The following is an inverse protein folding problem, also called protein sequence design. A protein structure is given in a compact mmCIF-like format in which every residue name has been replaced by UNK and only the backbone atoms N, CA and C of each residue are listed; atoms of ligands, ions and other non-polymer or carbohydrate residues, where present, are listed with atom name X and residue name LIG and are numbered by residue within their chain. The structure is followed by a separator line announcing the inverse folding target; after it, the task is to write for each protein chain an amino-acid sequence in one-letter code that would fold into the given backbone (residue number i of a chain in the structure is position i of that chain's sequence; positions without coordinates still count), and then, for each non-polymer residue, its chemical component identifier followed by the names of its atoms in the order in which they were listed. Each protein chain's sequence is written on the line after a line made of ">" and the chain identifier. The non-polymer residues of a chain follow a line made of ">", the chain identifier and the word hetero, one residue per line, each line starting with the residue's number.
data_IF_906781884275
#
_entry.id   IF_906781884275
#
_cell.length_a   1.000
_cell.length_b   1.000
_cell.length_c   1.000
_cell.angle_alpha   90.00
_cell.angle_beta   90.00
_cell.angle_gamma   90.00
#
_symmetry.space_group_name_H-M   'P 1'
#
loop_
_entity.id
_entity.type
_entity.pdbx_description
1 polymer ?
#
# COMPACT_ATOMS: atom_id res chain seq x y z
N UNK A 1 -19.77 10.19 19.14
CA UNK A 1 -19.02 11.47 19.33
C UNK A 1 -18.46 11.77 17.87
N UNK A 2 -18.35 12.67 17.04
CA UNK A 2 -17.89 13.52 16.23
C UNK A 2 -16.44 14.14 16.74
N UNK A 3 -15.55 13.46 16.96
CA UNK A 3 -13.97 13.96 17.17
C UNK A 3 -13.84 14.60 15.69
N UNK A 4 -13.24 16.22 16.03
CA UNK A 4 -12.67 17.39 14.69
C UNK A 4 -11.43 16.47 14.28
N UNK A 5 -11.07 15.24 13.22
CA UNK A 5 -9.82 15.31 12.50
C UNK A 5 -9.38 16.74 12.13
N UNK A 6 -7.61 16.90 12.33
CA UNK A 6 -7.20 17.59 12.07
C UNK A 6 -6.83 17.27 10.20
N UNK A 7 -7.15 18.30 9.55
CA UNK A 7 -7.02 18.07 7.68
C UNK A 7 -6.02 16.80 7.20
N UNK A 8 -4.72 17.31 8.33
CA UNK A 8 -3.64 16.31 7.91
C UNK A 8 -3.95 14.86 8.28
N UNK A 9 -4.67 14.71 9.34
CA UNK A 9 -4.80 13.35 9.09
C UNK A 9 -6.15 12.64 8.11
N UNK A 10 -7.10 13.49 8.05
CA UNK A 10 -8.31 13.51 6.85
C UNK A 10 -7.20 13.28 5.84
N UNK A 11 -6.05 14.06 5.46
CA UNK A 11 -5.96 13.54 3.88
C UNK A 11 -4.72 12.33 4.07
N UNK A 12 -4.31 12.06 5.01
CA UNK A 12 -3.68 10.63 5.45
C UNK A 12 -4.60 9.84 5.16
N UNK A 13 -5.42 9.51 5.94
CA UNK A 13 -6.68 8.27 5.66
C UNK A 13 -7.05 8.15 4.20
N UNK A 14 -7.27 9.63 3.43
CA UNK A 14 -7.62 9.35 2.56
C UNK A 14 -6.59 8.78 1.27
N UNK A 15 -5.44 9.28 1.82
CA UNK A 15 -4.18 8.65 1.35
C UNK A 15 -3.78 7.20 0.89
N UNK A 16 -4.32 6.81 2.33
CA UNK A 16 -4.77 5.27 2.60
C UNK A 16 -5.48 4.33 1.80
N UNK A 17 -6.59 4.83 1.77
CA UNK A 17 -8.10 4.39 1.17
C UNK A 17 -7.57 4.70 -0.37
N UNK A 18 -6.44 5.88 -1.13
CA UNK A 18 -7.00 5.55 -2.36
C UNK A 18 -5.72 4.84 -3.15
N UNK A 19 -4.79 4.79 -1.92
CA UNK A 19 -3.78 3.16 -2.17
C UNK A 19 -4.03 2.27 -2.23
N UNK A 20 -5.12 1.79 -1.14
CA UNK A 20 -6.05 0.13 -1.46
C UNK A 20 -6.92 0.39 -2.62
N UNK A 21 -7.72 1.17 -2.79
CA UNK A 21 -8.30 1.03 -4.09
C UNK A 21 -7.79 1.19 -5.34
N UNK A 22 -6.73 1.64 -5.57
CA UNK A 22 -5.30 1.63 -6.57
C UNK A 22 -5.09 0.22 -6.75
N UNK A 23 -4.61 -0.60 -5.86
CA UNK A 23 -4.41 -1.81 -5.78
C UNK A 23 -5.15 -2.97 -6.11
N UNK A 24 -6.54 -2.71 -5.27
CA UNK A 24 -7.33 -3.33 -5.83
C UNK A 24 -7.66 -3.96 -7.47
N UNK A 25 -7.75 -2.12 -7.80
CA UNK A 25 -8.13 -2.08 -9.21
C UNK A 25 -7.36 -2.53 -10.00
N UNK A 26 -5.78 -2.81 -9.66
CA UNK A 26 -4.22 -3.69 -10.55
C UNK A 26 -4.99 -4.91 -10.32
N UNK A 27 -4.92 -5.15 -8.99
CA UNK A 27 -4.74 -6.58 -8.89
C UNK A 27 -6.31 -7.42 -9.75
N UNK A 28 -7.60 -6.80 -10.04
CA UNK A 28 -8.97 -7.10 -10.56
C UNK A 28 -8.58 -7.04 -12.42
N UNK A 29 -7.78 -6.16 -12.69
CA UNK A 29 -7.16 -6.29 -14.07
C UNK A 29 -6.53 -7.32 -14.28
N UNK A 30 -5.11 -7.79 -13.30
CA UNK A 30 -4.40 -8.82 -13.82
C UNK A 30 -5.14 -10.44 -13.62
N UNK A 31 -5.93 -10.43 -12.61
CA UNK A 31 -7.12 -11.82 -12.69
C UNK A 31 -7.74 -11.57 -13.65
N UNK A 32 -8.54 -10.36 -14.33
CA UNK A 32 -9.13 -10.99 -15.54
C UNK A 32 -8.17 -11.12 -16.99
N UNK A 33 -6.59 -10.85 -17.10
CA UNK A 33 -5.86 -10.82 -17.80
C UNK A 33 -4.95 -12.41 -18.26
N UNK A 34 -4.77 -12.77 -16.55
CA UNK A 34 -3.82 -14.03 -16.52
C UNK A 34 -4.73 -15.44 -17.08
N UNK A 35 -3.62 -16.10 -17.58
CA UNK A 35 -3.81 -17.56 -18.25
C UNK A 35 -3.66 -18.54 -17.25
N UNK A 36 -2.93 -18.18 -16.03
CA UNK A 36 -2.54 -19.35 -14.86
C UNK A 36 -3.67 -19.23 -14.23
N UNK A 37 -4.14 -20.26 -13.64
CA UNK A 37 -5.34 -20.71 -13.28
C UNK A 37 -5.13 -20.29 -11.79
N UNK A 38 -4.13 -20.83 -11.13
CA UNK A 38 -3.80 -20.75 -9.90
C UNK A 38 -3.39 -19.07 -9.33
N UNK A 39 -2.54 -18.38 -10.35
CA UNK A 39 -2.73 -17.29 -10.04
C UNK A 39 -3.70 -16.04 -10.09
N UNK A 40 -5.01 -17.03 -10.89
CA UNK A 40 -5.76 -15.71 -11.31
C UNK A 40 -6.55 -16.14 -10.00
N UNK A 41 -6.46 -17.38 -8.72
CA UNK A 41 -7.42 -17.09 -7.52
C UNK A 41 -6.63 -16.15 -6.64
N UNK A 42 -5.32 -16.55 -6.74
CA UNK A 42 -4.83 -15.63 -5.35
C UNK A 42 -4.79 -13.88 -6.06
N UNK A 43 -4.77 -13.35 -7.30
CA UNK A 43 -4.87 -12.23 -7.64
C UNK A 43 -6.74 -11.57 -7.25
N UNK A 44 -7.45 -12.77 -7.68
CA UNK A 44 -9.00 -12.41 -7.10
C UNK A 44 -8.90 -12.40 -5.73
N UNK A 45 -8.38 -12.79 -4.85
CA UNK A 45 -8.32 -12.94 -3.08
C UNK A 45 -7.77 -11.54 -2.94
N UNK A 46 -6.55 -11.46 -3.49
CA UNK A 46 -6.17 -9.90 -3.05
C UNK A 46 -6.50 -8.81 -3.42
N UNK A 47 -7.58 -8.99 -4.89
CA UNK A 47 -8.28 -7.70 -5.04
C UNK A 47 -9.14 -7.43 -4.46
N UNK A 48 -10.19 -8.53 -3.79
CA UNK A 48 -11.42 -8.71 -2.69
C UNK A 48 -10.61 -7.96 -1.46
N UNK A 49 -9.62 -8.16 -0.61
CA UNK A 49 -8.96 -7.79 0.78
C UNK A 49 -8.69 -6.11 0.41
N UNK A 50 -8.22 -5.82 -0.66
CA UNK A 50 -7.86 -4.56 -1.47
C UNK A 50 -8.78 -3.46 -1.01
N UNK A 51 -9.99 -4.31 -1.95
CA UNK A 51 -11.29 -3.33 -1.67
C UNK A 51 -12.02 -3.42 -0.62
N UNK A 52 -11.70 -4.43 0.38
CA UNK A 52 -12.10 -4.13 1.77
C UNK A 52 -11.53 -3.26 2.66
N UNK A 53 -10.12 -3.03 2.35
CA UNK A 53 -9.80 -2.22 2.99
C UNK A 53 -9.80 -1.02 2.80
N UNK A 54 -9.81 -0.62 1.40
CA UNK A 54 -10.51 0.67 0.79
C UNK A 54 -11.39 0.92 1.55
N UNK A 55 -12.39 -0.04 1.33
CA UNK A 55 -13.89 0.17 2.56
C UNK A 55 -13.43 0.61 3.90
N UNK A 56 -12.90 -0.19 4.59
CA UNK A 56 -12.45 0.48 6.10
C UNK A 56 -12.22 1.88 6.23
N UNK A 57 -11.23 1.71 5.78
CA UNK A 57 -10.42 3.85 5.68
C UNK A 57 -12.08 4.27 5.30
N UNK A 58 -12.80 3.94 4.42
CA UNK A 58 -13.93 5.07 3.57
C UNK A 58 -14.66 4.97 4.88
N UNK A 59 -15.23 4.16 5.97
CA UNK A 59 -16.06 4.05 6.74
C UNK A 59 -15.62 4.66 7.68
N UNK A 60 -14.81 4.44 7.97
CA UNK A 60 -13.71 4.72 9.34
C UNK A 60 -14.20 6.71 8.92
N UNK A 61 -13.61 6.99 7.90
CA UNK A 61 -13.36 8.52 7.35
C UNK A 61 -15.50 9.24 7.63
N UNK A 62 -16.11 8.25 7.21
CA UNK A 62 -17.40 8.30 7.17
C UNK A 62 -17.98 8.85 9.10
N UNK A 63 -17.31 7.74 9.68
CA UNK A 63 -17.61 7.61 11.42
C UNK A 63 -17.23 8.46 11.72
N UNK A 64 -16.03 9.02 11.37
CA UNK A 64 -15.79 10.36 12.21
C UNK A 64 -16.31 11.69 11.65
N UNK A 65 -17.52 11.70 10.60
CA UNK A 65 -18.17 12.73 10.11
C UNK A 65 -17.41 13.02 8.88
N UNK A 66 -16.88 12.71 8.11
CA UNK A 66 -15.74 13.11 7.36
C UNK A 66 -16.54 12.78 6.04
N UNK A 67 -16.07 12.97 4.82
CA UNK A 67 -15.88 12.21 3.38
C UNK A 67 -14.09 12.57 3.16
N UNK A 68 -13.86 11.31 2.17
CA UNK A 68 -12.44 11.36 1.97
C UNK A 68 -12.40 12.37 0.32
N UNK A 69 -10.70 13.05 0.76
CA UNK A 69 -9.91 14.28 -0.33
C UNK A 69 -9.94 13.58 -1.31
N UNK A 70 -9.93 14.25 -2.32
CA UNK A 70 -9.45 13.47 -3.89
C UNK A 70 -8.00 13.27 -3.57
N UNK A 71 -7.25 12.24 -4.28
CA UNK A 71 -6.37 11.92 -3.71
C UNK A 71 -5.60 12.01 -5.53
N UNK A 72 -4.87 12.62 -5.88
CA UNK A 72 -4.22 12.33 -7.46
C UNK A 72 -3.11 11.74 -7.40
N UNK A 73 -2.36 11.79 -6.67
CA UNK A 73 -0.67 10.39 -7.21
C UNK A 73 -1.24 9.73 -5.47
N UNK A 74 -0.87 8.02 -5.75
CA UNK A 74 -0.57 7.23 -4.71
C UNK A 74 0.73 6.78 -5.19
N UNK A 75 1.47 5.94 -3.89
CA UNK A 75 2.41 5.07 -4.15
C UNK A 75 2.40 4.35 -5.50
N UNK A 76 1.29 3.79 -5.90
CA UNK A 76 1.34 3.16 -7.52
C UNK A 76 1.73 4.37 -8.23
N UNK A 77 1.24 5.61 -8.27
CA UNK A 77 1.74 6.59 -9.25
C UNK A 77 3.04 7.26 -9.27
N UNK A 78 3.73 7.41 -8.13
CA UNK A 78 4.97 7.33 -8.43
C UNK A 78 6.04 6.00 -8.72
N UNK A 79 5.69 4.79 -8.34
CA UNK A 79 6.34 3.92 -8.67
C UNK A 79 6.08 4.09 -9.89
N UNK A 80 5.27 4.10 -10.87
CA UNK A 80 4.84 4.21 -12.18
C UNK A 80 5.89 5.13 -13.10
N UNK A 81 5.92 6.47 -12.48
CA UNK A 81 6.72 7.20 -13.28
C UNK A 81 8.28 6.81 -12.67
N UNK A 82 8.47 6.20 -11.97
CA UNK A 82 10.33 6.01 -12.03
C UNK A 82 10.60 4.52 -12.79
N UNK A 83 9.29 3.36 -12.70
CA UNK A 83 9.88 2.08 -13.21
C UNK A 83 9.09 1.93 -14.43
N UNK A 84 8.32 3.02 -14.85
CA UNK A 84 7.19 2.52 -15.76
C UNK A 84 6.43 1.68 -15.90
N UNK A 85 6.21 0.63 -16.92
CA UNK A 85 4.61 -0.45 -16.75
C UNK A 85 5.39 -1.45 -16.17
N UNK A 86 5.32 -2.51 -15.30
CA UNK A 86 6.41 -3.82 -15.26
C UNK A 86 5.90 -4.64 -16.22
N UNK A 87 7.43 -4.98 -17.04
CA UNK A 87 7.27 -6.00 -17.74
C UNK A 87 7.12 -7.53 -17.98
N UNK A 88 6.22 -8.17 -16.49
CA UNK A 88 6.70 -9.37 -15.94
C UNK A 88 5.83 -9.36 -15.12
N UNK A 89 4.52 -10.24 -14.53
CA UNK A 89 4.02 -10.54 -13.41
C UNK A 89 4.69 -10.67 -12.09
N UNK A 90 6.14 -10.79 -12.28
CA UNK A 90 7.16 -11.25 -11.41
C UNK A 90 7.37 -9.95 -10.83
N UNK A 91 7.69 -9.24 -11.69
CA UNK A 91 7.72 -7.76 -11.30
C UNK A 91 6.48 -7.15 -10.53
N UNK A 92 5.50 -7.02 -11.07
CA UNK A 92 4.47 -6.31 -10.36
C UNK A 92 4.27 -7.55 -9.18
N UNK A 93 4.46 -8.37 -8.51
CA UNK A 93 4.36 -8.87 -7.36
C UNK A 93 5.54 -8.48 -6.54
N UNK A 94 7.02 -8.42 -7.27
CA UNK A 94 7.70 -8.15 -6.12
C UNK A 94 7.57 -6.59 -5.81
N UNK A 95 7.20 -5.93 -6.69
CA UNK A 95 6.73 -4.11 -6.52
C UNK A 95 5.72 -4.06 -5.52
N UNK A 96 4.55 -5.40 -5.51
CA UNK A 96 3.66 -5.08 -4.61
C UNK A 96 4.05 -5.60 -3.60
N UNK A 97 5.32 -6.76 -2.74
CA UNK A 97 5.57 -6.89 -1.66
C UNK A 97 6.38 -5.61 -1.17
N UNK A 98 7.65 -5.29 -1.97
CA UNK A 98 7.91 -3.63 -1.38
C UNK A 98 7.47 -2.64 -1.03
N UNK A 99 5.71 -2.34 -1.50
CA UNK A 99 5.32 -1.86 -1.26
C UNK A 99 4.55 -1.78 0.06
N UNK A 100 3.78 -3.29 0.35
CA UNK A 100 3.54 -3.74 1.81
C UNK A 100 4.32 -3.43 2.57
N UNK A 101 5.96 -4.39 2.50
CA UNK A 101 6.58 -4.08 3.36
C UNK A 101 6.35 -2.72 4.23
N UNK A 102 6.92 -1.27 3.43
CA UNK A 102 6.34 0.11 3.58
C UNK A 102 5.20 0.62 4.22
N UNK A 103 4.41 -0.09 3.49
CA UNK A 103 2.66 0.27 4.55
C UNK A 103 2.62 -0.04 5.98
N UNK A 104 2.84 -1.61 5.93
CA UNK A 104 3.58 -1.81 7.06
C UNK A 104 3.97 -0.88 8.15
N UNK A 105 5.20 -0.69 7.80
CA UNK A 105 5.72 0.50 8.39
C UNK A 105 5.07 1.49 8.80
N UNK A 106 4.47 2.21 8.02
CA UNK A 106 3.80 3.55 8.06
C UNK A 106 2.57 3.41 9.49
N UNK A 107 1.83 2.21 8.86
CA UNK A 107 0.95 1.99 10.19
C UNK A 107 1.35 1.43 11.67
N UNK A 108 2.55 0.99 11.35
CA UNK A 108 3.39 0.69 12.87
C UNK A 108 3.48 2.04 13.53
N UNK A 109 4.08 3.07 12.75
CA UNK A 109 4.65 4.52 12.67
C UNK A 109 3.18 5.14 13.35
N UNK A 110 1.76 5.07 12.70
CA UNK A 110 1.01 5.64 12.52
C UNK A 110 0.22 5.39 13.88
N UNK A 111 0.70 4.03 14.35
CA UNK A 111 -0.50 3.80 15.64
C UNK A 111 0.49 3.95 16.69
N UNK A 112 1.65 4.67 16.72
CA UNK A 112 2.68 4.74 17.77
C UNK A 112 2.58 6.19 18.37
N UNK A 113 1.83 7.16 17.63
CA UNK A 113 1.55 8.41 17.78
C UNK A 113 0.87 8.37 18.76
N UNK A 114 0.88 9.30 19.72
CA UNK A 114 0.51 9.59 21.22
C UNK A 114 -1.42 10.43 20.92
N UNK A 115 -1.07 11.17 19.50
CA UNK A 115 -2.23 12.12 18.96
C UNK A 115 -3.10 11.16 18.51
N UNK A 116 -3.19 9.85 17.61
CA UNK A 116 -3.71 8.70 16.86
C UNK A 116 -5.19 8.95 17.06
N UNK A 117 -6.28 9.16 16.43
CA UNK A 117 -7.55 8.89 17.33
C UNK A 117 -7.71 7.20 17.33
N UNK A 118 -8.51 7.48 18.29
CA UNK A 118 -8.88 6.12 18.89
C UNK A 118 -9.76 5.01 17.83
N UNK A 119 -10.51 5.27 17.38
CA UNK A 119 -11.22 4.32 15.95
C UNK A 119 -9.91 4.91 15.15
N UNK A 120 -9.14 5.39 14.78
CA UNK A 120 -8.13 5.02 13.88
C UNK A 120 -7.10 4.19 14.48
N UNK A 121 -6.94 4.33 15.64
CA UNK A 121 -5.54 3.22 15.99
C UNK A 121 -6.41 1.45 15.93
N UNK A 122 -7.70 1.61 16.24
CA UNK A 122 -8.41 0.60 15.85
C UNK A 122 -8.08 -0.08 14.31
N UNK A 123 -8.95 0.65 13.54
CA UNK A 123 -8.25 0.69 11.76
C UNK A 123 -6.81 0.13 11.43
N UNK A 124 -6.43 0.74 11.87
CA UNK A 124 -4.41 0.55 11.81
C UNK A 124 -4.55 -1.34 12.63
N UNK A 125 -4.69 -1.66 13.55
CA UNK A 125 -4.35 -2.76 13.69
C UNK A 125 -5.18 -3.93 13.32
N UNK A 126 -6.44 -3.85 12.58
CA UNK A 126 -7.08 -4.41 11.88
C UNK A 126 -6.18 -4.48 10.21
N UNK A 127 -5.85 -3.38 9.74
CA UNK A 127 -5.05 -3.63 8.80
C UNK A 127 -4.07 -4.24 8.82
N UNK A 128 -2.74 -4.05 9.87
CA UNK A 128 -1.75 -4.58 10.12
C UNK A 128 -2.09 -6.17 10.48
N UNK A 129 -3.11 -6.38 10.97
CA UNK A 129 -3.04 -8.43 10.81
C UNK A 129 -3.61 -8.31 9.71
N UNK A 130 -4.58 -8.37 9.04
CA UNK A 130 -4.87 -8.60 7.87
C UNK A 130 -3.24 -8.64 6.39
N UNK A 131 -2.63 -7.05 6.66
CA UNK A 131 -1.72 -7.51 5.54
C UNK A 131 -0.19 -8.83 5.84
N UNK A 132 -0.73 -9.19 6.80
CA UNK A 132 0.55 -10.21 6.94
C UNK A 132 0.14 -11.56 6.19
N UNK A 133 -1.12 -11.79 5.70
CA UNK A 133 -1.45 -12.36 4.58
C UNK A 133 -0.75 -11.99 3.63
N UNK A 134 -0.94 -11.39 3.13
CA UNK A 134 -0.69 -10.91 1.81
C UNK A 134 1.22 -11.21 1.42
N UNK A 135 1.75 -10.78 2.79
CA UNK A 135 3.46 -10.29 2.13
C UNK A 135 3.79 -11.97 2.27
N UNK A 136 3.03 -13.11 3.10
CA UNK A 136 3.64 -14.58 3.07
C UNK A 136 3.35 -15.00 1.23
N UNK A 137 1.77 -15.19 1.30
CA UNK A 137 1.50 -15.49 -0.17
C UNK A 137 2.49 -15.26 -1.60
N UNK A 138 2.64 -14.17 -1.91
CA UNK A 138 3.15 -13.00 -2.59
C UNK A 138 4.84 -13.51 -2.55
N UNK A 139 5.41 -13.63 -1.15
CA UNK A 139 6.96 -13.78 -0.96
C UNK A 139 7.16 -15.33 -1.65
N UNK A 140 5.65 -16.56 -1.51
CA UNK A 140 5.76 -17.97 -2.05
C UNK A 140 5.66 -18.16 -3.42
N UNK A 141 5.23 -17.45 -4.19
CA UNK A 141 4.58 -17.11 -5.29
C UNK A 141 5.95 -16.53 -5.75
N UNK A 142 6.61 -15.60 -5.11
CA UNK A 142 7.94 -15.12 -6.37
C UNK A 142 9.08 -16.48 -5.85
N UNK A 143 9.25 -16.87 -4.76
CA UNK A 143 10.32 -18.03 -4.50
C UNK A 143 9.57 -19.30 -5.49
N UNK A 144 8.65 -19.46 -5.79
CA UNK A 144 8.52 -20.57 -6.64
C UNK A 144 8.77 -20.18 -8.36
N UNK A 145 8.77 -19.04 -8.77
CA UNK A 145 9.13 -18.03 -9.72
C UNK A 145 10.75 -17.81 -10.00
N UNK A 146 11.40 -17.67 -9.14
CA UNK A 146 12.58 -18.05 -9.02
C UNK A 146 13.27 -19.57 -9.20
N UNK A 147 12.73 -20.26 -8.47
CA UNK A 147 12.96 -22.04 -8.48
C UNK A 147 12.38 -22.69 -9.83
N UNK A 148 11.89 -21.39 -10.66
CA UNK A 148 11.39 -22.18 -11.67
C UNK A 148 12.00 -21.40 -13.09
N UNK A 149 13.22 -20.52 -12.62
CA UNK A 149 13.60 -20.07 -13.22
C UNK A 149 13.12 -18.99 -14.62
N UNK A 150 12.23 -18.16 -13.96
CA UNK A 150 11.28 -17.16 -14.84
C UNK A 150 11.90 -15.60 -13.86
N UNK A 151 12.39 -15.82 -12.90
CA UNK A 151 13.37 -14.10 -12.73
C UNK A 151 14.43 -14.37 -11.89
N UNK A 152 15.13 -13.66 -11.46
CA UNK A 152 16.33 -13.78 -10.45
C UNK A 152 15.95 -12.69 -9.65
N UNK A 153 15.13 -12.95 -8.33
CA UNK A 153 15.16 -12.10 -7.26
C UNK A 153 15.53 -11.24 -6.47
N UNK A 154 17.34 -11.68 -6.32
CA UNK A 154 18.11 -11.03 -6.08
C UNK A 154 18.66 -9.17 -6.63
N UNK A 155 18.80 -9.82 -7.85
CA UNK A 155 18.79 -8.12 -8.31
C UNK A 155 17.82 -7.53 -8.78
N UNK A 156 16.74 -8.37 -9.20
CA UNK A 156 15.54 -7.36 -9.24
C UNK A 156 14.76 -6.66 -7.84
N UNK A 157 15.04 -7.37 -6.89
CA UNK A 157 14.35 -7.24 -5.11
C UNK A 157 15.29 -5.86 -5.11
N UNK A 158 16.59 -5.89 -5.27
CA UNK A 158 17.11 -4.59 -4.96
C UNK A 158 17.14 -3.40 -5.80
N UNK A 159 17.23 -3.88 -7.03
CA UNK A 159 16.49 -2.31 -7.51
C UNK A 159 15.39 -1.63 -7.60
N UNK A 160 14.21 -3.03 -7.51
CA UNK A 160 13.20 -2.05 -6.66
C UNK A 160 12.97 -1.47 -5.49
N UNK A 161 13.87 -1.85 -4.30
CA UNK A 161 13.94 -1.56 -3.07
C UNK A 161 15.21 -0.36 -3.21
N UNK A 162 15.81 -0.13 -4.12
CA UNK A 162 16.62 1.06 -4.00
C UNK A 162 15.75 2.38 -4.89
N UNK A 163 14.78 1.96 -5.83
CA UNK A 163 13.68 2.51 -6.47
C UNK A 163 12.70 2.68 -5.14
N UNK A 164 12.49 2.42 -4.65
CA UNK A 164 11.37 2.81 -3.55
C UNK A 164 12.04 3.53 -2.26
N UNK A 165 13.44 3.09 -2.19
CA UNK A 165 14.44 4.22 -1.10
C UNK A 165 14.57 5.89 -2.14
N UNK A 166 14.71 5.67 -3.23
CA UNK A 166 14.57 6.85 -3.95
C UNK A 166 13.47 7.68 -3.94
N UNK A 167 12.10 6.98 -4.86
CA UNK A 167 10.66 7.41 -4.48
C UNK A 167 10.78 7.80 -2.99
N UNK A 168 10.86 7.48 -2.04
CA UNK A 168 10.87 7.49 -0.78
C UNK A 168 12.07 8.72 -0.85
N UNK A 169 13.07 8.71 -1.03
CA UNK A 169 13.89 10.02 -0.88
C UNK A 169 13.68 11.58 -1.81
N UNK A 170 12.72 11.74 -3.12
CA UNK A 170 12.28 12.43 -3.57
C UNK A 170 11.04 12.80 -3.07
N UNK A 171 9.93 11.87 -2.47
CA UNK A 171 9.08 12.59 -1.21
C UNK A 171 9.80 12.89 -0.07
N UNK A 172 11.07 12.87 -0.17
CA UNK A 172 11.66 13.88 1.28
C UNK A 172 12.01 15.04 0.68
N UNK A 173 11.22 15.58 -0.60
CA UNK A 173 11.41 16.86 -0.84
C UNK A 173 9.78 17.25 -0.94
N UNK A 174 9.00 16.75 -1.29
CA UNK A 174 7.53 17.08 -0.84
C UNK A 174 7.05 16.78 0.72
N UNK A 175 8.24 16.56 1.07
CA UNK A 175 8.40 15.63 2.92
C UNK A 175 7.57 17.04 3.54
N UNK A 176 7.34 18.54 3.21
CA UNK A 176 6.84 19.46 4.10
C UNK A 176 5.66 19.07 4.54
N UNK A 177 4.63 18.94 3.69
CA UNK A 177 3.64 18.37 3.96
C UNK A 177 3.68 16.78 4.61
N UNK A 178 3.96 16.00 4.75
CA UNK A 178 3.59 14.94 5.45
C UNK A 178 4.53 14.86 6.35
N UNK A 179 5.60 15.55 6.51
CA UNK A 179 6.47 15.27 8.33
C UNK A 179 6.23 16.70 8.93
N UNK A 180 5.73 17.81 8.12
CA UNK A 180 5.33 19.27 9.33
C UNK A 180 3.99 18.42 9.69
N UNK A 181 3.20 17.39 10.29
CA UNK A 181 2.51 15.77 10.34
C UNK A 181 2.89 14.93 11.33
N UNK A 182 4.23 14.66 10.75
CA UNK A 182 4.70 13.62 11.49
C UNK A 182 5.36 14.29 13.09
N UNK A 183 5.29 14.93 13.28
CA UNK A 183 5.85 15.95 14.20
C UNK A 183 7.47 15.89 15.06
N UNK A 184 8.12 15.30 14.12
CA UNK A 184 9.58 15.53 14.02
C UNK A 184 10.41 16.58 13.02
N UNK A 185 10.61 17.93 13.97
CA UNK A 185 11.30 18.66 13.33
C UNK A 185 12.69 18.68 14.01
N UNK A 186 14.50 18.62 13.45
CA UNK A 186 15.31 19.00 13.83
C UNK A 186 15.62 19.44 15.70
#
# INVERSE_FOLDING_TARGET
>A
MSGVLPDDELWVLSYYRASELAGALLFGRLARRTSDGELSIFLTEHFAEEARHAWLWTSLIRELGHVPVRITETYQSHYSREIGIPATIAEVLLLTRVFEERIYCHFVRHLERPETHALVKATLKTMLEDERGHLEWVGERLARYEAEGMTFLPALGEKYREIDRRIYAEALECESRLWDFLGMKP
#
